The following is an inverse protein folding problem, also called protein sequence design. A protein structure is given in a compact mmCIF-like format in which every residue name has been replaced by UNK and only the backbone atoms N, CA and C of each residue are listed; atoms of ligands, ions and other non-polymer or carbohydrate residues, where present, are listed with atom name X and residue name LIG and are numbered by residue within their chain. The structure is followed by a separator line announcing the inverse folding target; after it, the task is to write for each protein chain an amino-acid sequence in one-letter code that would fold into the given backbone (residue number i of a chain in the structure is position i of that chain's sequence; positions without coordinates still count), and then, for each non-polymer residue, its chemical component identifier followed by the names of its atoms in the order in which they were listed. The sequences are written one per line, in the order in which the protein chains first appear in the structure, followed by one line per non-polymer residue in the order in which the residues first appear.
data_IF_226720205597
#
_entry.id   IF_226720205597
#
_cell.length_a   1.000
_cell.length_b   1.000
_cell.length_c   1.000
_cell.angle_alpha   90.00
_cell.angle_beta   90.00
_cell.angle_gamma   90.00
#
_symmetry.space_group_name_H-M   'P 1'
#
loop_
_entity.id
_entity.type
_entity.pdbx_description
1 polymer ?
#
# COMPACT_ATOMS: atom_id res chain seq x y z
N UNK A 1 -22.16 -22.46 -44.07
CA UNK A 1 -20.91 -22.32 -43.50
C UNK A 1 -20.66 -20.36 -42.65
N UNK A 2 -21.09 -20.79 -41.31
CA UNK A 2 -21.37 -19.65 -40.99
C UNK A 2 -20.42 -19.08 -39.94
N UNK A 3 -19.23 -18.37 -40.17
CA UNK A 3 -17.80 -18.09 -39.07
C UNK A 3 -18.14 -17.10 -38.20
N UNK A 4 -17.97 -17.85 -37.08
CA UNK A 4 -17.87 -17.28 -35.71
C UNK A 4 -16.87 -16.12 -35.57
N UNK A 5 -17.11 -15.24 -35.90
CA UNK A 5 -16.11 -14.38 -35.04
C UNK A 5 -15.66 -14.19 -33.78
N UNK A 6 -14.40 -14.61 -33.30
CA UNK A 6 -14.01 -14.16 -32.14
C UNK A 6 -13.62 -13.01 -31.36
N UNK A 7 -14.39 -12.65 -30.70
CA UNK A 7 -13.87 -11.55 -30.26
C UNK A 7 -12.97 -11.05 -29.65
N UNK A 8 -11.71 -10.58 -30.19
CA UNK A 8 -10.41 -10.44 -29.65
C UNK A 8 -10.40 -10.15 -27.82
N UNK A 9 -9.66 -10.88 -26.97
CA UNK A 9 -9.27 -10.90 -25.75
C UNK A 9 -8.24 -9.46 -25.26
N UNK A 10 -8.80 -8.29 -25.49
CA UNK A 10 -8.07 -7.38 -25.81
C UNK A 10 -8.20 -6.13 -24.49
N UNK A 11 -8.14 -6.97 -22.89
CA UNK A 11 -8.48 -6.06 -21.83
C UNK A 11 -7.58 -6.70 -20.63
N UNK A 12 -6.32 -7.02 -21.39
CA UNK A 12 -5.28 -7.81 -20.22
C UNK A 12 -4.78 -6.17 -19.86
N UNK A 13 -4.28 -5.78 -18.68
CA UNK A 13 -3.87 -4.62 -18.25
C UNK A 13 -1.96 -5.05 -18.97
N UNK A 14 -1.53 -4.30 -19.83
CA UNK A 14 -0.30 -3.71 -20.45
C UNK A 14 0.68 -3.79 -19.07
N UNK A 15 2.20 -4.16 -19.88
CA UNK A 15 3.48 -3.89 -18.44
C UNK A 15 3.25 -2.23 -18.42
N UNK A 16 3.57 -2.04 -17.08
CA UNK A 16 2.89 -0.52 -16.45
C UNK A 16 3.63 0.51 -17.67
N UNK A 17 2.81 1.05 -17.91
CA UNK A 17 2.63 2.09 -18.93
C UNK A 17 3.56 3.23 -18.56
N UNK A 18 3.14 3.50 -16.83
CA UNK A 18 3.78 4.78 -16.28
C UNK A 18 5.07 4.44 -15.84
N UNK A 19 5.62 3.63 -16.07
CA UNK A 19 6.93 3.71 -15.60
C UNK A 19 7.65 3.76 -17.16
N UNK A 20 7.83 3.65 -17.76
CA UNK A 20 8.58 3.88 -19.66
C UNK A 20 9.23 5.60 -19.25
N UNK A 21 10.74 5.06 -19.21
CA UNK A 21 11.79 5.99 -19.00
C UNK A 21 12.14 6.23 -17.61
N UNK A 22 11.79 5.85 -16.88
CA UNK A 22 12.30 6.05 -15.15
C UNK A 22 13.43 5.53 -15.05
N UNK A 23 14.71 6.44 -14.84
CA UNK A 23 16.16 5.30 -14.30
C UNK A 23 16.28 4.91 -12.81
N UNK A 24 16.85 3.83 -12.70
CA UNK A 24 16.60 2.91 -11.36
C UNK A 24 17.14 4.14 -10.15
N UNK A 25 18.16 5.27 -10.51
CA UNK A 25 18.39 6.24 -9.41
C UNK A 25 16.85 6.81 -9.29
N UNK A 26 16.48 7.00 -9.85
CA UNK A 26 14.90 7.92 -9.32
C UNK A 26 14.35 7.24 -8.67
N UNK A 27 13.75 5.61 -8.98
CA UNK A 27 13.63 4.76 -8.06
C UNK A 27 13.98 4.39 -6.84
N UNK A 28 15.35 4.35 -6.77
CA UNK A 28 15.82 4.54 -5.75
C UNK A 28 15.92 5.62 -4.65
N UNK A 29 15.84 7.18 -5.70
CA UNK A 29 15.35 8.30 -4.60
C UNK A 29 14.01 8.24 -4.05
N UNK A 30 13.27 7.75 -4.74
CA UNK A 30 11.53 7.61 -4.42
C UNK A 30 11.19 6.64 -3.27
N UNK A 31 11.98 5.77 -3.33
CA UNK A 31 11.61 4.77 -2.67
C UNK A 31 12.10 4.86 -1.55
N UNK A 32 13.40 5.70 -0.81
CA UNK A 32 13.76 5.86 0.03
C UNK A 32 13.04 6.94 0.77
N UNK A 33 12.53 8.00 0.11
CA UNK A 33 11.52 9.37 0.85
C UNK A 33 10.42 8.59 1.13
N UNK A 34 9.76 7.36 0.76
CA UNK A 34 8.76 6.89 1.13
C UNK A 34 8.96 5.92 2.28
N UNK A 35 9.87 5.58 2.34
CA UNK A 35 10.50 5.24 3.25
C UNK A 35 10.05 5.62 4.71
N UNK A 36 10.64 6.69 4.48
CA UNK A 36 11.08 7.93 5.84
C UNK A 36 9.66 8.18 6.19
N UNK A 37 8.68 8.89 5.25
CA UNK A 37 7.17 9.17 5.51
C UNK A 37 6.79 7.65 6.38
N UNK A 38 6.92 6.47 5.75
CA UNK A 38 6.29 5.95 6.18
C UNK A 38 6.40 5.48 7.87
N UNK A 39 7.90 5.47 8.21
CA UNK A 39 8.15 5.61 9.51
C UNK A 39 7.62 6.71 10.48
N UNK A 40 7.48 7.36 9.92
CA UNK A 40 6.72 8.81 10.20
C UNK A 40 5.19 8.10 11.11
N UNK A 41 4.60 7.94 9.58
CA UNK A 41 3.53 7.14 9.75
C UNK A 41 3.12 5.82 10.72
N UNK A 42 4.27 5.19 11.08
CA UNK A 42 4.01 3.69 11.72
C UNK A 42 4.42 4.27 13.12
N UNK A 43 5.31 5.09 13.55
CA UNK A 43 6.02 5.13 15.13
C UNK A 43 5.67 6.56 16.21
N UNK A 44 4.65 7.24 15.18
CA UNK A 44 4.29 8.93 15.34
C UNK A 44 2.92 8.50 16.28
N UNK A 45 2.70 8.89 17.18
CA UNK A 45 1.12 8.64 17.58
C UNK A 45 0.80 10.27 17.32
N UNK A 46 0.08 10.70 18.32
CA UNK A 46 -0.85 12.02 18.79
C UNK A 46 0.65 12.88 18.60
N UNK A 47 0.51 14.04 17.57
CA UNK A 47 -1.23 14.28 17.14
C UNK A 47 -1.52 13.82 15.81
N UNK A 48 -0.75 12.81 15.05
CA UNK A 48 -0.54 12.45 13.86
C UNK A 48 -1.74 11.17 13.87
N UNK A 49 -2.30 10.61 15.04
CA UNK A 49 -2.95 9.63 15.54
C UNK A 49 -3.86 10.26 16.40
N UNK A 50 -5.17 10.25 16.39
CA UNK A 50 -5.70 10.31 17.59
C UNK A 50 -6.21 9.21 17.92
N UNK A 51 -6.37 9.19 19.27
CA UNK A 51 -6.94 7.39 19.48
C UNK A 51 -8.52 8.31 19.94
N UNK A 52 -9.64 7.53 19.55
CA UNK A 52 -11.08 8.19 19.79
C UNK A 52 -11.56 8.14 21.40
N UNK A 53 -10.60 6.77 22.49
CA UNK A 53 -11.10 6.93 24.23
C UNK A 53 -9.62 6.78 24.37
N UNK A 54 -10.06 7.21 25.75
CA UNK A 54 -8.89 6.84 26.55
C UNK A 54 -8.70 5.82 27.38
N UNK A 55 -9.36 4.91 27.16
CA UNK A 55 -9.29 3.27 27.40
C UNK A 55 -8.20 2.50 26.75
N UNK A 56 -7.45 1.99 27.57
CA UNK A 56 -6.26 1.07 26.56
C UNK A 56 -6.61 -0.27 26.21
N UNK A 57 -8.12 -0.70 26.45
CA UNK A 57 -8.40 -1.93 25.74
C UNK A 57 -9.82 -1.84 24.57
N UNK A 58 -9.89 -0.56 23.89
CA UNK A 58 -10.93 0.25 23.26
C UNK A 58 -10.33 -0.67 22.00
N UNK A 59 -11.26 -0.95 20.87
CA UNK A 59 -11.00 -1.16 19.66
C UNK A 59 -11.35 -0.40 18.63
N UNK A 60 -11.20 0.69 18.83
CA UNK A 60 -11.63 2.18 18.17
C UNK A 60 -10.42 2.58 17.45
N UNK A 61 -10.73 2.59 16.26
CA UNK A 61 -9.48 3.22 15.19
C UNK A 61 -9.15 4.57 15.90
N UNK A 62 -7.64 4.77 15.50
CA UNK A 62 -6.73 6.24 15.13
C UNK A 62 -7.29 6.91 14.37
N UNK A 63 -7.79 7.81 14.57
CA UNK A 63 -8.17 9.01 13.54
C UNK A 63 -6.79 9.89 12.68
N UNK A 64 -6.73 9.65 11.50
CA UNK A 64 -6.07 10.30 11.00
C UNK A 64 -5.88 11.84 10.89
N UNK A 65 -4.45 12.36 11.51
CA UNK A 65 -4.46 13.94 11.49
C UNK A 65 -3.53 14.09 10.28
N UNK A 66 -4.81 14.13 8.72
CA UNK A 66 -4.44 14.53 7.55
C UNK A 66 -3.25 16.26 7.30
N UNK A 67 -3.80 17.01 7.93
CA UNK A 67 -2.76 18.09 8.18
C UNK A 67 -1.52 18.09 8.66
N UNK A 68 -1.72 17.35 9.46
CA UNK A 68 -0.88 16.79 10.43
C UNK A 68 0.56 16.49 9.50
N UNK A 69 0.32 15.40 9.23
CA UNK A 69 0.86 14.07 8.67
C UNK A 69 1.41 15.05 6.87
N UNK A 70 0.64 15.59 6.34
CA UNK A 70 0.75 17.21 5.72
C UNK A 70 2.57 17.40 6.06
N UNK A 71 2.24 18.35 6.84
CA UNK A 71 3.57 19.10 8.12
C UNK A 71 4.49 18.64 8.00
N UNK A 72 4.45 17.09 8.55
CA UNK A 72 5.21 16.08 8.94
C UNK A 72 6.28 15.38 7.49
N UNK A 73 5.57 14.99 6.76
CA UNK A 73 6.18 14.43 5.66
C UNK A 73 6.57 15.91 4.49
N UNK A 74 6.20 17.12 4.71
CA UNK A 74 6.31 18.16 3.69
C UNK A 74 6.01 17.78 2.54
N UNK A 75 5.06 16.72 2.37
CA UNK A 75 3.96 16.56 1.14
C UNK A 75 3.41 17.66 0.46
N UNK A 76 3.28 17.80 -1.00
CA UNK A 76 2.00 18.23 -0.95
C UNK A 76 0.62 17.54 -0.61
N UNK A 77 -0.54 17.92 -0.61
CA UNK A 77 -1.98 17.66 -0.49
C UNK A 77 -1.67 17.03 -1.86
N UNK A 78 -2.94 15.93 -1.50
CA UNK A 78 -3.68 14.78 -2.40
C UNK A 78 -4.25 15.73 -3.76
N UNK A 79 -4.49 15.43 -4.95
CA UNK A 79 -4.85 16.08 -6.09
C UNK A 79 -6.16 16.13 -5.56
N UNK A 80 -7.02 17.48 -5.97
CA UNK A 80 -8.35 17.74 -5.97
C UNK A 80 -9.10 16.97 -6.56
N UNK A 81 -9.06 15.87 -7.16
CA UNK A 81 -10.23 14.52 -7.36
C UNK A 81 -10.08 13.76 -6.31
N UNK A 82 -9.46 13.41 -5.07
CA UNK A 82 -8.92 12.31 -4.66
C UNK A 82 -9.11 12.62 -3.03
N UNK A 83 -9.78 11.79 -2.38
CA UNK A 83 -9.59 11.31 -1.41
C UNK A 83 -8.41 10.84 -0.28
N UNK A 84 -8.04 11.10 0.81
CA UNK A 84 -7.38 10.53 1.86
C UNK A 84 -7.88 9.58 2.73
N UNK A 85 -7.32 8.05 2.60
CA UNK A 85 -7.81 7.09 3.36
C UNK A 85 -6.92 6.47 4.12
N UNK A 86 -6.68 6.83 5.87
CA UNK A 86 -5.96 6.00 5.92
C UNK A 86 -5.89 5.11 7.11
N UNK A 87 -5.38 4.03 7.88
CA UNK A 87 -5.84 3.18 8.42
C UNK A 87 -4.08 2.89 9.59
N UNK A 88 -4.25 2.24 10.76
CA UNK A 88 -2.80 2.17 11.31
C UNK A 88 -3.31 0.98 12.33
N UNK A 89 -2.84 -0.28 12.30
CA UNK A 89 -3.03 -1.07 13.59
C UNK A 89 -1.57 -1.49 13.62
N UNK A 90 -1.44 -2.06 14.89
CA UNK A 90 -0.39 -2.96 15.53
C UNK A 90 -0.73 -3.79 16.67
N UNK A 91 -0.05 -5.23 15.78
CA UNK A 91 -0.72 -6.85 16.32
C UNK A 91 0.69 -7.63 16.51
N UNK A 92 0.84 -8.36 17.65
CA UNK A 92 1.49 -9.43 17.68
C UNK A 92 1.49 -10.76 16.63
N UNK A 93 2.66 -11.42 15.82
CA UNK A 93 2.25 -12.64 14.79
C UNK A 93 3.07 -13.37 15.53
N UNK A 94 2.79 -14.61 15.54
CA UNK A 94 3.41 -15.85 15.49
C UNK A 94 4.73 -16.02 14.75
N UNK A 95 4.95 -15.29 13.80
CA UNK A 95 5.84 -15.83 12.67
C UNK A 95 6.83 -15.00 12.90
N UNK A 96 8.56 -15.25 12.30
CA UNK A 96 9.83 -14.38 12.47
C UNK A 96 9.69 -13.05 11.77
N UNK A 97 10.11 -12.28 11.59
CA UNK A 97 10.27 -11.15 10.70
C UNK A 97 10.45 -11.68 9.25
N UNK A 98 11.48 -12.51 8.78
CA UNK A 98 12.37 -13.47 8.17
C UNK A 98 10.77 -14.25 7.20
N UNK A 99 9.88 -14.49 7.92
CA UNK A 99 9.02 -15.70 7.46
C UNK A 99 7.78 -14.47 6.57
N UNK A 100 7.33 -13.00 7.49
CA UNK A 100 6.84 -12.44 6.91
C UNK A 100 7.01 -11.67 5.77
N UNK A 101 8.29 -11.14 5.80
CA UNK A 101 8.69 -11.07 4.35
C UNK A 101 8.75 -11.17 3.19
N UNK A 102 9.13 -12.96 3.52
CA UNK A 102 8.95 -14.10 2.17
C UNK A 102 7.33 -13.41 2.22
N UNK A 103 6.55 -14.14 3.21
CA UNK A 103 4.98 -14.24 2.64
C UNK A 103 5.29 -12.92 1.63
N UNK A 104 5.48 -11.87 1.87
CA UNK A 104 4.80 -10.29 1.32
C UNK A 104 5.32 -9.87 0.25
N UNK A 105 6.83 -10.48 0.11
CA UNK A 105 7.07 -10.40 -1.08
C UNK A 105 7.70 -11.17 -2.35
N UNK A 106 6.47 -12.34 -2.26
CA UNK A 106 6.56 -13.89 -3.22
C UNK A 106 4.49 -13.65 -3.21
N UNK A 107 4.08 -12.99 -4.54
CA UNK A 107 3.14 -13.27 -4.86
C UNK A 107 2.26 -14.43 -4.28
N UNK A 108 2.67 -16.18 -4.90
CA UNK A 108 2.16 -16.92 -4.78
C UNK A 108 2.05 -17.26 -3.05
N UNK A 109 2.96 -16.83 -2.07
CA UNK A 109 2.46 -16.69 -0.68
C UNK A 109 1.34 -15.76 -0.51
N UNK A 110 1.89 -14.59 -0.83
CA UNK A 110 1.25 -13.30 -0.14
C UNK A 110 -0.32 -13.51 -0.75
N UNK A 111 -1.10 -14.03 -1.77
CA UNK A 111 -2.38 -13.99 -2.60
C UNK A 111 -3.00 -15.25 -0.93
N UNK A 112 -2.45 -16.13 -1.09
CA UNK A 112 -3.59 -17.52 -0.32
C UNK A 112 -3.67 -16.58 1.33
N UNK A 113 -2.31 -16.13 1.96
CA UNK A 113 -2.32 -15.58 3.11
C UNK A 113 -3.58 -14.33 3.00
N UNK A 114 -3.56 -13.84 2.33
CA UNK A 114 -4.86 -12.34 1.97
C UNK A 114 -5.63 -12.30 1.10
N UNK A 115 -6.00 -13.54 0.90
CA UNK A 115 -7.77 -13.53 0.00
C UNK A 115 -8.61 -13.25 0.14
N UNK A 116 -8.82 -12.72 1.49
CA UNK A 116 -9.98 -12.45 1.83
C UNK A 116 -9.96 -10.66 1.70
N UNK A 117 -8.78 -10.46 0.95
CA UNK A 117 -8.62 -8.78 0.36
C UNK A 117 -7.92 -8.67 -1.15
N UNK A 118 -7.28 -9.40 -1.36
CA UNK A 118 -6.58 -9.13 -2.52
C UNK A 118 -6.78 -10.59 -3.50
N UNK A 119 -7.71 -10.18 -4.84
CA UNK A 119 -8.29 -11.18 -5.45
C UNK A 119 -7.33 -11.96 -6.55
N UNK A 120 -6.84 -10.77 -7.05
CA UNK A 120 -5.57 -11.01 -8.33
C UNK A 120 -4.39 -9.96 -7.72
N UNK A 121 -3.29 -10.24 -8.05
CA UNK A 121 -1.39 -9.79 -7.57
C UNK A 121 -0.65 -10.44 -8.61
N UNK A 122 0.24 -9.65 -9.35
CA UNK A 122 1.20 -9.82 -9.98
C UNK A 122 2.27 -9.03 -9.59
N UNK A 123 3.70 -9.46 -10.28
CA UNK A 123 5.12 -8.68 -9.81
C UNK A 123 4.75 -8.32 -11.71
N UNK A 124 5.24 -7.34 -11.98
CA UNK A 124 5.05 -7.05 -13.55
C UNK A 124 6.60 -6.90 -13.64
N UNK A 125 7.80 -6.36 -13.03
CA UNK A 125 9.34 -6.15 -12.59
C UNK A 125 9.45 -6.35 -11.73
N UNK A 126 11.04 -6.84 -11.67
CA UNK A 126 12.17 -6.75 -10.22
C UNK A 126 12.84 -5.76 -10.90
N UNK A 127 13.40 -4.89 -10.03
CA UNK A 127 14.25 -3.61 -10.03
C UNK A 127 15.57 -3.91 -9.55
N UNK A 128 15.66 -4.66 -8.46
CA UNK A 128 16.92 -5.16 -7.61
C UNK A 128 17.74 -6.16 -8.53
N UNK A 129 19.11 -6.32 -8.68
CA UNK A 129 19.84 -6.60 -9.13
C UNK A 129 19.50 -8.53 -8.57
N UNK A 130 19.69 -9.57 -9.67
CA UNK A 130 19.10 -10.71 -9.34
C UNK A 130 20.56 -11.85 -8.65
N UNK A 131 21.88 -10.97 -8.33
CA UNK A 131 22.76 -11.80 -8.03
C UNK A 131 22.74 -11.87 -6.56
N UNK A 132 21.79 -11.25 -5.29
CA UNK A 132 21.45 -12.00 -4.29
C UNK A 132 20.22 -12.00 -3.99
N UNK A 133 19.89 -13.47 -3.32
CA UNK A 133 18.13 -13.73 -2.74
C UNK A 133 18.27 -12.59 -1.44
N UNK A 134 18.20 -11.65 -1.32
CA UNK A 134 18.57 -10.73 -0.02
C UNK A 134 17.35 -9.82 -0.67
N UNK A 135 16.35 -9.93 0.46
CA UNK A 135 14.90 -9.09 0.67
C UNK A 135 15.33 -7.17 1.15
N UNK A 136 16.97 -7.36 1.57
CA UNK A 136 17.03 -6.13 2.57
C UNK A 136 17.11 -5.18 1.45
N UNK A 137 16.93 -4.86 0.47
CA UNK A 137 16.65 -3.99 -0.50
C UNK A 137 16.49 -4.12 -1.93
N UNK A 138 15.17 -5.03 -1.47
CA UNK A 138 14.62 -5.16 -3.30
C UNK A 138 13.26 -4.98 -3.34
N UNK A 139 13.27 -4.17 -4.20
CA UNK A 139 12.28 -3.33 -5.18
C UNK A 139 11.29 -4.33 -6.31
N UNK A 140 10.46 -4.31 -6.08
CA UNK A 140 9.54 -4.82 -7.38
C UNK A 140 8.42 -4.20 -7.20
N UNK A 141 7.64 -3.73 -8.75
CA UNK A 141 6.44 -3.05 -9.45
C UNK A 141 5.57 -4.34 -9.56
N UNK A 142 4.38 -4.14 -8.71
CA UNK A 142 3.34 -5.17 -8.74
C UNK A 142 2.41 -4.22 -8.92
N UNK A 143 1.08 -5.45 -9.48
CA UNK A 143 -0.10 -4.99 -9.89
C UNK A 143 -1.32 -5.81 -8.46
N UNK A 144 -2.21 -5.20 -8.16
CA UNK A 144 -3.24 -5.79 -7.06
C UNK A 144 -4.29 -5.25 -7.01
N UNK A 145 -5.37 -6.40 -7.40
CA UNK A 145 -6.99 -6.04 -6.95
C UNK A 145 -6.96 -6.24 -5.79
N UNK A 146 -7.89 -5.34 -4.79
CA UNK A 146 -7.68 -5.20 -3.41
C UNK A 146 -9.59 -5.15 -3.46
N UNK A 147 -10.49 -6.04 -2.66
CA UNK A 147 -11.36 -6.13 -2.00
C UNK A 147 -11.72 -5.64 -0.78
N UNK A 148 -12.73 -4.77 -0.15
CA UNK A 148 -13.39 -3.98 1.08
C UNK A 148 -14.26 -5.45 1.49
N UNK A 149 -14.07 -5.41 2.81
CA UNK A 149 -15.18 -5.97 3.60
C UNK A 149 -16.16 -5.73 3.51
N UNK A 150 -16.64 -4.50 3.02
CA UNK A 150 -18.08 -3.91 2.75
C UNK A 150 -18.67 -4.40 1.17
N UNK A 151 -19.48 -4.71 0.79
CA UNK A 151 -19.77 -5.64 -0.36
C UNK A 151 -20.35 -4.23 -1.27
N UNK A 152 -20.37 -2.72 -1.15
CA UNK A 152 -20.56 -1.98 -1.87
C UNK A 152 -19.65 -1.14 -1.88
N UNK A 153 -18.46 -1.54 -2.14
CA UNK A 153 -17.33 -1.10 -2.43
C UNK A 153 -16.61 -1.76 -3.35
N UNK A 154 -16.41 -1.23 -4.66
CA UNK A 154 -15.74 -1.59 -5.82
C UNK A 154 -14.46 -2.56 -5.63
N UNK A 155 -14.09 -3.28 -6.36
CA UNK A 155 -12.64 -3.76 -5.93
C UNK A 155 -11.96 -2.37 -6.73
N UNK A 156 -10.91 -2.01 -5.96
CA UNK A 156 -9.32 -1.19 -6.15
C UNK A 156 -8.42 -1.87 -7.15
N UNK A 157 -8.14 -2.01 -7.94
CA UNK A 157 -6.79 -1.71 -8.79
C UNK A 157 -5.37 -0.69 -8.44
N UNK A 158 -4.36 -1.48 -8.10
CA UNK A 158 -3.49 -0.31 -7.94
C UNK A 158 -2.25 -1.13 -8.57
N UNK A 159 -1.57 -0.16 -9.27
CA UNK A 159 -0.34 -0.46 -9.59
C UNK A 159 0.74 0.49 -8.76
N UNK A 160 2.19 -0.45 -8.05
CA UNK A 160 2.93 0.38 -7.23
C UNK A 160 4.09 -0.54 -7.41
N UNK A 161 4.87 0.53 -6.68
CA UNK A 161 6.34 -0.65 -6.58
C UNK A 161 6.26 -0.77 -4.56
N UNK A 162 6.12 -2.30 -4.39
CA UNK A 162 6.91 -2.70 -3.14
C UNK A 162 8.35 -2.61 -2.88
N UNK A 163 8.99 -2.05 -1.87
CA UNK A 163 10.07 -1.98 -1.26
C UNK A 163 10.11 -2.57 -0.10
N UNK A 164 11.23 -3.40 0.09
CA UNK A 164 11.71 -4.04 1.81
C UNK A 164 13.06 -3.30 2.01
N UNK A 165 13.05 -3.01 3.20
CA UNK A 165 14.23 -2.60 4.01
C UNK A 165 14.80 -3.10 4.93
N UNK A 166 15.92 -3.84 5.47
CA UNK A 166 16.08 -4.43 7.22
C UNK A 166 17.10 -2.82 7.24
N UNK A 167 16.02 -2.13 8.86
CA UNK A 167 17.24 -1.54 9.06
C UNK A 167 18.53 -1.85 9.71
N UNK A 168 19.22 -0.66 10.40
CA UNK A 168 20.10 -1.14 11.36
C UNK A 168 19.81 -1.07 12.46
N UNK A 169 18.49 -1.91 13.12
CA UNK A 169 18.21 -2.53 14.49
C UNK A 169 18.03 -3.52 14.05
N UNK A 170 18.02 -4.03 12.74
CA UNK A 170 17.81 -5.34 12.46
C UNK A 170 15.83 -5.95 11.92
N UNK A 171 15.12 -4.27 12.74
CA UNK A 171 13.50 -4.13 11.88
C UNK A 171 13.69 -3.88 10.68
N UNK A 172 12.40 -4.79 9.97
CA UNK A 172 12.40 -4.59 8.57
C UNK A 172 10.90 -3.61 8.45
N UNK A 173 11.38 -3.37 7.01
CA UNK A 173 10.00 -2.41 6.71
C UNK A 173 9.60 -2.86 5.15
N UNK A 174 8.49 -3.06 4.78
CA UNK A 174 8.00 -3.49 3.53
C UNK A 174 6.81 -2.21 3.06
N UNK A 175 7.38 -1.53 2.40
CA UNK A 175 6.74 0.27 1.77
C UNK A 175 6.07 -0.04 0.82
N UNK A 176 4.81 0.13 0.26
CA UNK A 176 4.10 0.44 -1.14
C UNK A 176 3.70 1.59 -1.78
N UNK A 177 3.66 2.03 -2.66
CA UNK A 177 3.59 3.72 -3.58
C UNK A 177 3.44 3.52 -4.98
N UNK A 178 2.20 4.13 -5.38
CA UNK A 178 1.63 3.84 -6.35
C UNK A 178 2.81 4.99 -7.32
N UNK A 179 2.87 4.57 -8.19
CA UNK A 179 3.84 5.31 -9.47
C UNK A 179 3.21 6.53 -9.75
N UNK A 180 1.93 6.51 -9.98
CA UNK A 180 0.92 7.76 -10.44
C UNK A 180 1.86 9.38 -9.09
N UNK A 181 1.98 8.64 -8.26
CA UNK A 181 2.57 9.45 -6.86
C UNK A 181 3.84 10.20 -7.36
N UNK A 182 4.02 9.73 -8.48
CA UNK A 182 5.96 10.70 -8.61
C UNK A 182 4.82 11.77 -10.13
N UNK A 183 5.58 13.27 -9.78
CA UNK A 183 5.51 14.26 -10.12
C UNK A 183 5.13 14.20 -11.77
N UNK A 184 6.80 13.40 -11.96
CA UNK A 184 6.73 13.61 -13.30
C UNK A 184 6.09 12.44 -14.24
N UNK A 185 4.79 11.58 -13.78
CA UNK A 185 4.16 10.45 -14.18
C UNK A 185 2.56 11.36 -13.60
N UNK A 186 2.43 13.10 -13.51
CA UNK A 186 1.22 13.26 -12.90
C UNK A 186 0.74 13.88 -14.51
N UNK A 187 0.78 12.86 -15.25
CA UNK A 187 -0.14 12.71 -16.78
C UNK A 187 -1.28 12.26 -16.33
N UNK A 188 -2.39 12.63 -15.93
CA UNK A 188 -3.85 11.99 -16.33
C UNK A 188 -4.45 10.80 -16.51
N UNK A 189 -3.06 9.97 -15.56
CA UNK A 189 -4.08 8.50 -16.07
C UNK A 189 -5.31 8.42 -15.18
N UNK A 190 -6.27 8.52 -15.95
CA UNK A 190 -7.72 8.21 -15.55
C UNK A 190 -8.35 6.89 -15.89
N UNK A 191 -6.87 6.19 -14.99
CA UNK A 191 -7.29 4.69 -15.03
C UNK A 191 -6.66 4.33 -13.44
N UNK A 192 -6.23 4.72 -12.50
CA UNK A 192 -6.22 4.25 -11.30
C UNK A 192 -7.09 4.77 -10.44
N UNK A 193 -7.71 4.18 -9.84
CA UNK A 193 -9.27 4.26 -8.96
C UNK A 193 -8.51 4.72 -7.32
N UNK A 194 -7.60 4.24 -7.78
CA UNK A 194 -6.60 3.73 -6.15
C UNK A 194 -5.33 4.10 -6.25
N UNK A 195 -4.94 5.49 -5.53
CA UNK A 195 -3.60 5.25 -5.26
C UNK A 195 -2.61 5.30 -3.87
N UNK A 196 -1.96 4.03 -4.19
CA UNK A 196 -0.88 3.84 -2.87
C UNK A 196 -0.28 5.25 -2.50
N UNK A 197 -0.43 5.77 -1.55
CA UNK A 197 0.62 6.58 -0.93
C UNK A 197 0.97 5.74 -0.03
N UNK A 198 2.13 5.96 0.72
CA UNK A 198 3.37 4.82 1.46
C UNK A 198 2.38 4.20 2.99
N UNK A 199 2.75 2.44 2.68
CA UNK A 199 1.40 1.97 2.87
C UNK A 199 2.53 0.67 3.11
N UNK A 200 1.67 -0.13 3.71
CA UNK A 200 2.76 -1.56 4.31
C UNK A 200 3.52 -1.57 5.81
N UNK A 201 4.27 -2.19 6.40
CA UNK A 201 4.11 -2.50 7.42
C UNK A 201 5.91 -2.24 8.01
N UNK A 202 6.09 -2.57 9.20
CA UNK A 202 7.37 -2.48 10.24
C UNK A 202 6.93 -3.47 11.04
N UNK A 203 8.01 -4.25 10.95
CA UNK A 203 7.94 -5.47 11.59
C UNK A 203 9.43 -5.28 12.49
N UNK A 204 9.62 -5.92 13.50
CA UNK A 204 10.32 -5.97 14.56
C UNK A 204 10.08 -7.62 15.28
N UNK A 205 11.16 -7.96 15.26
CA UNK A 205 11.68 -9.01 16.37
C UNK A 205 11.24 -9.06 17.55
N UNK A 206 10.41 -9.73 18.45
CA UNK A 206 10.02 -10.07 19.43
C UNK A 206 11.28 -10.86 20.12
N UNK A 207 11.90 -11.31 19.97
CA UNK A 207 13.24 -12.11 20.17
C UNK A 207 12.40 -13.79 21.09
N UNK A 208 11.22 -14.20 20.59
CA UNK A 208 10.65 -15.23 20.69
C UNK A 208 10.05 -16.14 19.96
N UNK A 209 10.62 -15.96 18.18
CA UNK A 209 10.00 -16.01 17.41
C UNK A 209 8.90 -15.34 16.86
N UNK A 210 8.60 -15.06 17.43
CA UNK A 210 7.06 -13.95 16.97
C UNK A 210 7.44 -12.53 16.50
N UNK A 211 6.56 -11.66 15.80
CA UNK A 211 7.23 -10.16 15.36
C UNK A 211 6.00 -9.19 16.13
N UNK A 212 6.36 -7.95 16.64
CA UNK A 212 5.65 -6.98 16.30
C UNK A 212 5.32 -6.34 15.54
N UNK A 213 4.38 -6.25 14.65
CA UNK A 213 3.93 -5.67 13.37
C UNK A 213 3.11 -4.65 13.44
N UNK A 214 3.28 -3.59 12.84
CA UNK A 214 2.41 -2.36 12.91
C UNK A 214 2.55 -1.88 11.29
N UNK A 215 1.02 -2.08 10.46
CA UNK A 215 0.80 -1.76 9.27
C UNK A 215 0.10 -0.68 9.53
N UNK A 216 0.34 0.14 8.05
CA UNK A 216 0.08 1.50 8.12
C UNK A 216 -0.82 1.25 6.63
N UNK A 217 -1.93 1.51 6.26
CA UNK A 217 -3.14 1.66 5.34
C UNK A 217 -2.57 3.25 4.83
N UNK A 218 -2.25 3.92 3.30
CA UNK A 218 -2.56 5.03 3.27
C UNK A 218 -2.86 5.30 1.49
N UNK A 219 -4.25 5.66 1.19
CA UNK A 219 -4.51 5.58 -0.58
C UNK A 219 -4.89 6.77 -0.62
N UNK A 220 -5.28 7.12 -1.99
CA UNK A 220 -5.85 8.06 -2.19
C UNK A 220 -6.91 7.90 -2.88
N UNK A 221 -8.13 7.86 -2.86
CA UNK A 221 -9.52 7.48 -3.56
C UNK A 221 -10.31 8.41 -4.96
N UNK A 222 -10.37 8.60 -5.96
CA UNK A 222 -10.70 8.98 -6.61
C UNK A 222 -12.39 9.63 -6.37
N UNK A 223 -12.92 10.70 -6.33
CA UNK A 223 -14.34 10.83 -5.24
C UNK A 223 -15.39 10.43 -6.30
N UNK A 224 -14.94 10.69 -7.74
CA UNK A 224 -16.02 9.91 -8.55
C UNK A 224 -16.59 8.75 -8.44
N UNK A 225 -15.79 7.89 -7.60
CA UNK A 225 -16.40 6.63 -7.40
C UNK A 225 -16.68 6.43 -6.12
N UNK A 226 -17.22 7.28 -5.33
CA UNK A 226 -18.02 7.30 -3.99
C UNK A 226 -19.48 7.77 -4.66
N UNK A 227 -19.96 6.46 -5.51
CA UNK A 227 -20.98 6.29 -5.24
C UNK A 227 -21.66 5.53 -4.37
N UNK A 228 -21.06 5.70 -3.23
CA UNK A 228 -20.71 5.18 -1.36
C UNK A 228 -22.36 5.68 -1.13
N UNK A 229 -23.18 4.76 -0.88
CA UNK A 229 -24.22 5.03 0.28
C UNK A 229 -23.61 6.04 1.41
N UNK A 230 -24.48 7.37 1.49
CA UNK A 230 -24.32 8.18 2.87
C UNK A 230 -23.77 7.75 3.73
N UNK A 231 -24.23 6.85 4.46
CA UNK A 231 -23.78 5.44 5.63
C UNK A 231 -23.16 4.90 5.52
N UNK A 232 -22.51 4.73 4.72
CA UNK A 232 -20.74 3.83 4.40
C UNK A 232 -19.37 5.18 4.61
N UNK A 233 -19.96 6.35 4.33
CA UNK A 233 -19.01 7.22 3.64
C UNK A 233 -18.13 7.06 5.43
N UNK A 234 -18.73 7.21 6.49
CA UNK A 234 -17.80 7.34 7.83
C UNK A 234 -17.50 6.87 8.16
N UNK A 235 -17.38 5.00 7.54
CA UNK A 235 -16.70 4.10 8.17
C UNK A 235 -15.64 3.49 6.97
N UNK A 236 -15.74 4.15 5.93
CA UNK A 236 -14.53 4.03 4.92
C UNK A 236 -13.51 5.11 5.23
N UNK A 237 -13.72 6.11 6.12
CA UNK A 237 -12.91 7.61 6.20
C UNK A 237 -12.42 7.08 7.18
N UNK A 238 -13.20 6.17 8.19
CA UNK A 238 -12.95 6.24 9.40
C UNK A 238 -11.27 4.80 9.76
N UNK A 239 -11.41 4.18 8.23
CA UNK A 239 -10.20 3.21 8.19
C UNK A 239 -10.88 1.86 8.42
N UNK A 240 -12.21 1.61 8.47
CA UNK A 240 -12.78 0.53 9.74
C UNK A 240 -12.16 -0.68 8.95
N UNK A 241 -12.48 -0.51 7.23
CA UNK A 241 -12.83 -0.83 6.10
C UNK A 241 -11.50 -1.97 6.19
N UNK A 242 -9.99 -1.10 6.45
CA UNK A 242 -8.51 -1.78 6.34
C UNK A 242 -8.49 -2.32 7.47
#
# INVERSE_FOLDING_TARGET
MTTVRLSSSDNLPGPAHNLVGVTSEEVAGIVRRVKDEFIIMATVGYPLWISSSCDVNSIYPETFNYGEYLRMSQRRGVAQYFQSEASRHSSIICLSPIVIIQILMDVEQWMPVFCSMVINAQILEVLSPREEVSYKEQKQIMSAEFVLSTPKVPAREAQFIRYSHQQLDGSWIIVDVSVDEWWKFQRRTTRSICQKRPSGCLIRDMQNGSSMVTWVENVGIQEKDKELHPKLIPFVESGFTF
#
